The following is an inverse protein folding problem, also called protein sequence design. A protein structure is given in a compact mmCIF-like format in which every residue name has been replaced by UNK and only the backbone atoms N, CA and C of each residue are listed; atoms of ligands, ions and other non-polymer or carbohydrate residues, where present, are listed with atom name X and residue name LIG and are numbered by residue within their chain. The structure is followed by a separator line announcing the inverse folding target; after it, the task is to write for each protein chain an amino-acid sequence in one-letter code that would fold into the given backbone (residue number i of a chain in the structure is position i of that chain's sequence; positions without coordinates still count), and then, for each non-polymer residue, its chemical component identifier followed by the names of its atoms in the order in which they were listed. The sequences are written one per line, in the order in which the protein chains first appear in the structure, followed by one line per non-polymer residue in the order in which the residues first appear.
data_IF_934020628873
#
_entry.id   IF_934020628873
#
_cell.length_a   1.000
_cell.length_b   1.000
_cell.length_c   1.000
_cell.angle_alpha   90.00
_cell.angle_beta   90.00
_cell.angle_gamma   90.00
#
_symmetry.space_group_name_H-M   'P 1'
#
loop_
_entity.id
_entity.type
_entity.pdbx_description
1 polymer ?
#
# COMPACT_ATOMS: atom_id res chain seq x y z
N UNK A 1 -7.91 -19.65 -13.02
CA UNK A 1 -7.45 -18.70 -14.17
C UNK A 1 -6.22 -18.62 -14.96
N UNK A 2 -5.90 -18.93 -15.93
CA UNK A 2 -4.89 -18.66 -16.62
C UNK A 2 -3.63 -17.41 -16.46
N UNK A 3 -2.98 -17.57 -16.56
CA UNK A 3 -2.09 -16.19 -15.91
C UNK A 3 -2.42 -14.96 -16.61
N UNK A 4 -2.96 -14.74 -18.05
CA UNK A 4 -2.93 -13.98 -18.76
C UNK A 4 -4.38 -13.14 -18.49
N UNK A 5 -5.08 -14.63 -17.90
CA UNK A 5 -6.69 -14.05 -17.68
C UNK A 5 -6.77 -13.08 -16.30
N UNK A 6 -6.03 -13.72 -15.45
CA UNK A 6 -5.47 -13.03 -13.93
C UNK A 6 -4.97 -11.57 -14.04
N UNK A 7 -4.05 -11.36 -15.45
CA UNK A 7 -3.55 -10.14 -15.32
C UNK A 7 -4.21 -9.64 -16.08
N UNK A 8 -5.37 -9.66 -17.01
CA UNK A 8 -6.40 -8.59 -17.47
C UNK A 8 -7.35 -8.84 -16.37
N UNK A 9 -7.66 -9.42 -15.65
CA UNK A 9 -8.76 -9.22 -14.47
C UNK A 9 -7.98 -8.17 -13.65
N UNK A 10 -6.94 -8.17 -13.13
CA UNK A 10 -6.33 -7.11 -12.47
C UNK A 10 -6.15 -6.06 -12.59
N UNK A 11 -6.15 -5.86 -14.02
CA UNK A 11 -6.25 -4.42 -14.46
C UNK A 11 -7.52 -3.97 -14.29
N UNK A 12 -8.34 -5.23 -15.05
CA UNK A 12 -10.21 -4.23 -15.03
C UNK A 12 -10.39 -3.90 -14.14
N UNK A 13 -10.01 -4.62 -12.98
CA UNK A 13 -10.53 -4.09 -11.46
C UNK A 13 -10.22 -2.90 -10.86
N UNK A 14 -9.22 -2.27 -12.03
CA UNK A 14 -8.50 -0.90 -11.37
C UNK A 14 -9.58 -0.10 -12.66
N UNK A 15 -9.61 -0.22 -13.77
CA UNK A 15 -10.29 0.48 -14.76
C UNK A 15 -11.69 0.21 -15.43
N UNK A 16 -11.80 -0.98 -15.23
CA UNK A 16 -13.21 -1.24 -16.01
C UNK A 16 -12.82 -1.72 -17.40
N UNK A 17 -13.29 -1.15 -18.27
CA UNK A 17 -13.11 -1.78 -19.82
C UNK A 17 -11.43 -1.44 -19.60
N UNK A 18 -10.84 -2.28 -20.19
CA UNK A 18 -9.65 -2.20 -20.07
C UNK A 18 -9.07 -2.07 -21.52
N UNK A 19 -9.51 -2.27 -23.01
CA UNK A 19 -9.42 -1.84 -23.86
C UNK A 19 -10.18 -0.35 -24.26
N UNK A 20 -11.50 0.15 -23.52
CA UNK A 20 -11.60 1.50 -23.96
C UNK A 20 -10.47 1.91 -23.16
N UNK A 21 -10.04 1.91 -22.04
CA UNK A 21 -8.93 2.50 -20.94
C UNK A 21 -7.69 2.71 -22.13
N UNK A 22 -7.23 1.55 -22.28
CA UNK A 22 -5.91 1.57 -23.02
C UNK A 22 -6.09 2.28 -24.32
N UNK A 23 -7.17 2.44 -25.12
CA UNK A 23 -7.65 2.87 -26.65
C UNK A 23 -8.04 4.30 -26.30
N UNK A 24 -8.27 4.86 -25.29
CA UNK A 24 -8.95 6.33 -25.14
C UNK A 24 -8.55 7.14 -23.97
N UNK A 25 -7.97 6.43 -22.89
CA UNK A 25 -7.70 7.02 -21.45
C UNK A 25 -6.05 7.23 -21.15
N UNK A 26 -5.82 6.28 -21.72
CA UNK A 26 -4.27 6.04 -20.96
C UNK A 26 -3.38 7.20 -21.81
N UNK A 27 -2.52 7.73 -21.13
CA UNK A 27 -1.69 9.06 -21.32
C UNK A 27 -2.53 10.45 -21.76
N UNK A 28 -4.03 10.05 -21.85
CA UNK A 28 -4.63 11.06 -22.93
C UNK A 28 -5.45 12.15 -21.57
N UNK A 29 -6.31 11.32 -21.07
CA UNK A 29 -7.19 11.99 -19.66
C UNK A 29 -7.08 11.69 -18.55
N UNK A 30 -6.97 12.07 -17.36
CA UNK A 30 -8.20 11.45 -16.21
C UNK A 30 -9.18 10.70 -16.39
N UNK A 31 -9.17 9.47 -15.72
CA UNK A 31 -10.03 8.28 -15.71
C UNK A 31 -10.50 8.47 -14.36
N UNK A 32 -12.18 8.40 -13.78
CA UNK A 32 -12.88 8.09 -12.73
C UNK A 32 -13.19 6.74 -13.02
N UNK A 33 -13.31 5.51 -12.87
CA UNK A 33 -13.80 4.28 -12.78
C UNK A 33 -14.40 4.49 -10.92
N UNK A 34 -16.01 4.33 -11.25
CA UNK A 34 -16.59 3.84 -10.06
C UNK A 34 -16.23 2.31 -10.19
N UNK A 35 -16.26 1.76 -8.83
CA UNK A 35 -16.28 -0.20 -8.83
C UNK A 35 -17.69 -0.53 -7.94
N UNK A 36 -18.53 0.16 -8.38
CA UNK A 36 -20.05 -0.18 -7.02
C UNK A 36 -20.53 -2.05 -6.31
N UNK A 37 -19.69 -2.66 -6.90
CA UNK A 37 -19.92 -4.08 -6.81
C UNK A 37 -18.39 -4.56 -5.49
N UNK A 38 -19.14 -6.07 -5.53
CA UNK A 38 -18.19 -7.36 -4.65
C UNK A 38 -16.65 -6.59 -4.72
N UNK A 39 -16.35 -6.54 -5.23
CA UNK A 39 -14.18 -6.05 -5.97
C UNK A 39 -14.14 -5.08 -4.80
N UNK A 40 -14.08 -5.16 -3.56
CA UNK A 40 -13.54 -3.84 -2.84
C UNK A 40 -12.36 -4.36 -2.59
N UNK A 41 -11.13 -3.22 -2.60
CA UNK A 41 -9.89 -3.26 -2.70
C UNK A 41 -9.29 -4.46 -1.03
N UNK A 42 -10.55 -4.26 -0.16
CA UNK A 42 -10.20 -4.95 0.90
C UNK A 42 -9.43 -6.60 1.32
N UNK A 43 -9.42 -7.15 0.13
CA UNK A 43 -8.82 -8.59 0.27
C UNK A 43 -7.34 -7.69 -0.30
N UNK A 44 -6.69 -7.18 -1.06
CA UNK A 44 -5.67 -6.56 -1.10
C UNK A 44 -4.99 -5.94 0.41
N UNK A 45 -5.41 -5.26 0.74
CA UNK A 45 -5.27 -3.92 1.80
C UNK A 45 -6.85 -3.73 2.67
N UNK A 46 -6.84 -3.95 3.79
CA UNK A 46 -7.61 -3.54 5.03
C UNK A 46 -7.41 -2.54 6.24
N UNK A 47 -7.94 -1.87 6.84
CA UNK A 47 -7.55 -1.21 7.86
C UNK A 47 -7.10 -2.29 8.91
N UNK A 48 -7.67 -3.40 9.28
CA UNK A 48 -7.52 -4.68 9.77
C UNK A 48 -6.33 -5.08 9.40
N UNK A 49 -5.89 -5.05 8.38
CA UNK A 49 -4.41 -5.71 7.64
C UNK A 49 -3.04 -4.29 7.98
N UNK A 50 -3.58 -3.04 7.95
CA UNK A 50 -2.46 -1.77 8.16
C UNK A 50 -2.45 -1.79 9.90
N UNK A 51 -3.46 -2.12 10.86
CA UNK A 51 -2.96 -2.62 11.91
C UNK A 51 -1.79 -3.98 12.26
N UNK A 52 -2.48 -4.95 11.64
CA UNK A 52 -1.55 -6.50 11.86
C UNK A 52 -0.80 -5.60 11.04
N UNK A 53 0.00 -4.66 10.02
CA UNK A 53 1.33 -4.65 9.57
C UNK A 53 2.26 -3.33 10.53
N UNK A 54 1.55 -2.92 11.29
CA UNK A 54 2.27 -1.71 12.15
C UNK A 54 2.51 -2.43 13.47
N UNK A 55 1.08 -3.32 14.14
CA UNK A 55 1.26 -4.21 15.51
C UNK A 55 2.41 -5.20 15.20
N UNK A 56 2.11 -6.01 14.24
CA UNK A 56 2.49 -7.43 14.34
C UNK A 56 3.98 -7.54 13.56
N UNK A 57 4.41 -7.08 12.59
CA UNK A 57 5.40 -7.35 11.88
C UNK A 57 6.52 -6.71 12.18
N UNK A 58 6.69 -5.90 13.38
CA UNK A 58 8.16 -4.91 13.32
C UNK A 58 8.31 -4.49 12.43
N UNK A 59 7.42 -3.79 11.71
CA UNK A 59 7.68 -2.83 10.49
C UNK A 59 8.65 -2.16 10.89
N UNK A 60 9.64 -1.54 9.83
CA UNK A 60 10.79 -0.76 9.70
C UNK A 60 11.26 0.52 8.51
N UNK A 61 11.84 1.32 9.18
CA UNK A 61 12.08 2.23 7.95
C UNK A 61 13.12 1.71 7.19
N UNK A 62 12.97 2.11 5.45
CA UNK A 62 11.80 3.20 5.02
C UNK A 62 10.61 2.79 4.89
N UNK A 63 10.09 1.13 5.16
CA UNK A 63 8.72 0.94 4.77
C UNK A 63 7.25 1.50 4.91
N UNK A 64 7.27 2.69 5.98
CA UNK A 64 6.72 3.44 6.74
C UNK A 64 7.11 5.04 6.47
N UNK A 65 6.62 6.30 6.83
CA UNK A 65 6.83 7.56 7.17
C UNK A 65 5.05 7.97 7.93
N UNK A 66 5.41 9.29 8.73
CA UNK A 66 3.81 9.83 9.24
C UNK A 66 4.35 11.07 8.49
N UNK A 67 3.42 11.82 7.94
CA UNK A 67 3.32 12.91 7.52
C UNK A 67 1.96 14.10 8.07
N UNK A 68 2.46 15.42 8.99
CA UNK A 68 1.30 16.06 9.07
C UNK A 68 1.18 17.45 8.77
N UNK A 69 0.18 18.45 8.58
CA UNK A 69 0.36 19.47 7.78
C UNK A 69 1.15 19.62 6.42
N UNK A 70 1.37 18.25 6.05
CA UNK A 70 2.13 18.20 4.42
C UNK A 70 3.49 18.33 4.65
N UNK A 71 3.78 18.02 6.29
CA UNK A 71 5.53 18.00 6.74
C UNK A 71 5.38 16.58 7.52
N UNK A 72 6.72 15.63 6.66
CA UNK A 72 7.09 14.45 7.15
C UNK A 72 7.88 14.55 8.97
N UNK A 73 7.17 13.95 9.61
CA UNK A 73 7.31 13.98 11.44
C UNK A 73 9.03 13.37 11.68
N UNK A 74 9.18 13.59 12.56
CA UNK A 74 10.55 12.93 13.02
C UNK A 74 10.76 11.71 12.94
N UNK A 75 11.25 10.77 12.50
CA UNK A 75 11.28 9.47 12.67
C UNK A 75 11.52 8.73 14.04
N UNK A 76 11.52 9.56 15.17
CA UNK A 76 11.92 9.51 16.63
C UNK A 76 10.55 9.23 17.54
N UNK A 77 10.22 10.31 16.91
CA UNK A 77 8.64 10.42 17.20
C UNK A 77 7.95 9.13 16.94
N UNK A 78 8.13 8.31 16.38
CA UNK A 78 7.17 7.12 15.96
C UNK A 78 7.76 5.87 15.99
N UNK A 79 8.92 5.61 15.98
CA UNK A 79 10.02 4.52 16.15
C UNK A 79 10.26 3.79 17.26
N UNK A 80 10.25 3.11 17.61
CA UNK A 80 11.43 2.32 18.99
C UNK A 80 12.67 1.44 18.93
N UNK A 81 13.12 1.63 19.69
CA UNK A 81 14.33 -0.22 19.86
C UNK A 81 13.79 -1.05 19.75
N UNK A 82 14.25 -2.16 19.28
CA UNK A 82 13.95 -3.73 19.62
C UNK A 82 15.65 -4.46 19.12
N UNK A 83 15.68 -5.67 19.63
CA UNK A 83 16.42 -6.19 19.73
C UNK A 83 15.81 -7.63 18.59
N UNK A 84 16.65 -7.78 17.67
CA UNK A 84 16.07 -8.82 16.63
C UNK A 84 17.58 -9.79 16.62
N UNK A 85 17.35 -10.71 17.28
CA UNK A 85 18.46 -11.60 17.58
C UNK A 85 19.79 -11.33 18.62
N UNK A 86 20.61 -10.97 17.48
CA UNK A 86 21.97 -10.35 18.20
C UNK A 86 21.87 -8.92 18.15
N UNK A 87 21.25 -8.40 17.26
CA UNK A 87 21.40 -6.91 16.66
C UNK A 87 19.92 -6.10 17.22
N UNK A 88 20.27 -5.04 17.89
CA UNK A 88 19.59 -3.62 18.12
C UNK A 88 19.19 -2.91 16.60
N UNK A 89 18.09 -3.18 16.61
CA UNK A 89 17.64 -1.71 15.38
C UNK A 89 16.67 -0.65 16.22
N UNK A 90 16.84 0.08 15.77
CA UNK A 90 16.30 1.55 16.65
C UNK A 90 15.25 2.32 15.33
N UNK A 91 14.34 1.56 14.68
CA UNK A 91 13.36 2.08 13.56
C UNK A 91 12.50 1.37 13.20
N UNK A 92 12.37 0.43 14.27
CA UNK A 92 10.68 -0.45 14.20
C UNK A 92 9.79 0.87 14.38
N UNK A 93 8.76 0.73 14.00
CA UNK A 93 7.25 1.46 14.53
C UNK A 93 7.34 0.84 15.88
N UNK A 94 6.50 2.12 16.68
CA UNK A 94 6.55 2.08 17.70
C UNK A 94 4.81 1.80 17.39
N UNK A 95 3.75 1.00 17.69
CA UNK A 95 2.34 0.80 17.40
C UNK A 95 1.54 2.18 18.44
N UNK A 96 1.75 2.17 19.85
CA UNK A 96 1.21 2.68 20.16
C UNK A 96 1.12 4.74 19.82
N UNK A 97 2.56 4.66 19.35
CA UNK A 97 2.74 5.91 18.76
C UNK A 97 2.15 6.43 17.33
N UNK A 98 2.10 5.64 16.29
CA UNK A 98 1.74 5.11 15.35
C UNK A 98 0.47 5.73 15.33
N UNK A 99 -0.25 4.68 16.15
CA UNK A 99 -1.50 4.81 16.61
C UNK A 99 -1.86 6.47 17.06
N UNK A 100 -1.84 7.31 17.87
CA UNK A 100 -1.69 8.61 18.72
C UNK A 100 -1.07 9.68 17.59
N UNK A 101 -0.46 9.68 17.06
CA UNK A 101 -0.11 10.72 15.58
C UNK A 101 -1.03 10.24 14.50
N UNK A 102 -1.50 9.28 14.08
CA UNK A 102 -2.67 9.33 13.19
C UNK A 102 -4.03 9.98 13.91
N UNK A 103 -4.40 9.42 15.24
CA UNK A 103 -6.05 9.75 16.02
C UNK A 103 -5.79 11.14 15.98
N UNK A 104 -4.39 11.44 15.99
CA UNK A 104 -4.22 13.84 16.12
C UNK A 104 -4.15 13.93 14.74
N UNK A 105 -4.37 13.72 13.47
CA UNK A 105 -4.37 13.83 12.55
C UNK A 105 -3.15 13.67 11.14
N UNK A 106 -2.24 12.85 11.43
CA UNK A 106 -0.99 12.38 10.62
C UNK A 106 -1.98 12.00 9.83
N UNK A 107 -1.00 11.45 8.46
CA UNK A 107 -1.23 10.29 7.40
C UNK A 107 -0.17 9.40 7.75
N UNK A 108 -0.68 7.91 7.83
CA UNK A 108 0.40 7.30 7.92
C UNK A 108 0.73 6.48 6.49
N UNK A 109 2.17 6.59 5.71
CA UNK A 109 2.47 6.22 4.38
C UNK A 109 2.86 4.64 4.66
N UNK A 110 2.57 3.51 3.68
CA UNK A 110 3.11 2.29 3.53
C UNK A 110 3.20 2.47 2.16
N UNK A 111 4.86 1.99 1.91
CA UNK A 111 5.62 2.03 1.10
C UNK A 111 5.67 0.90 0.35
N UNK A 112 5.88 0.88 -0.64
CA UNK A 112 6.50 -0.37 -1.57
C UNK A 112 5.93 -1.67 -1.01
N UNK A 113 4.55 -1.91 -0.50
CA UNK A 113 3.32 -2.89 -0.04
C UNK A 113 3.87 -4.19 -0.55
N UNK A 114 4.05 -4.20 -2.38
CA UNK A 114 4.47 -5.24 -2.81
C UNK A 114 5.49 -6.03 -3.12
N UNK A 115 6.72 -5.38 -1.79
CA UNK A 115 7.67 -6.40 -1.94
C UNK A 115 7.86 -7.02 -0.50
N UNK A 116 6.57 -6.80 0.92
CA UNK A 116 6.51 -7.35 1.88
C UNK A 116 5.06 -7.57 1.91
N UNK A 117 3.79 -7.25 1.55
CA UNK A 117 2.53 -7.85 1.73
C UNK A 117 2.27 -8.54 0.80
N UNK A 118 2.22 -9.99 1.04
CA UNK A 118 1.45 -10.96 -0.34
C UNK A 118 0.69 -10.33 -1.46
N UNK A 119 -0.04 -10.13 -0.69
CA UNK A 119 -2.08 -9.83 -1.52
C UNK A 119 -1.78 -8.84 -2.84
N UNK A 120 -0.40 -7.75 -2.34
CA UNK A 120 0.06 -6.20 -3.18
C UNK A 120 0.68 -7.18 -3.81
N UNK A 121 1.98 -8.01 -3.42
CA UNK A 121 3.03 -8.62 -4.10
C UNK A 121 2.52 -9.21 -5.24
N UNK A 122 1.48 -10.18 -4.93
CA UNK A 122 0.71 -11.10 -6.36
C UNK A 122 0.13 -9.83 -7.31
N UNK A 123 -1.02 -8.80 -6.80
CA UNK A 123 -1.29 -7.81 -7.28
C UNK A 123 -1.13 -7.16 -8.43
N UNK A 124 0.43 -6.60 -7.69
CA UNK A 124 1.34 -5.86 -8.61
C UNK A 124 1.98 -6.91 -9.74
N UNK A 125 2.20 -8.13 -9.58
CA UNK A 125 2.53 -8.68 -10.35
C UNK A 125 1.88 -8.87 -11.50
N UNK A 126 0.38 -9.38 -11.29
CA UNK A 126 -0.57 -9.57 -11.87
C UNK A 126 -0.56 -8.17 -13.15
N UNK A 127 -0.58 -7.06 -12.70
CA UNK A 127 -0.65 -5.90 -13.27
C UNK A 127 1.01 -6.22 -14.49
N UNK A 128 1.82 -6.17 -13.80
CA UNK A 128 3.11 -5.98 -14.70
C UNK A 128 3.13 -6.43 -15.70
N UNK A 129 2.51 -8.17 -15.78
CA UNK A 129 2.24 -8.83 -17.81
C UNK A 129 1.71 -8.23 -17.88
N UNK A 130 0.69 -7.27 -17.85
CA UNK A 130 -0.12 -6.54 -19.01
C UNK A 130 0.30 -5.30 -19.03
N UNK A 131 1.16 -4.56 -17.95
CA UNK A 131 1.34 -3.01 -18.31
C UNK A 131 3.06 -3.18 -19.02
N UNK A 132 3.34 -4.40 -18.96
CA UNK A 132 4.93 -4.50 -19.33
C UNK A 132 6.06 -3.88 -18.54
N UNK A 133 5.58 -3.30 -17.31
CA UNK A 133 6.92 -2.55 -16.67
C UNK A 133 6.28 -2.86 -14.85
N UNK A 134 7.27 -2.69 -14.64
CA UNK A 134 7.50 -2.67 -13.12
C UNK A 134 5.96 -1.58 -12.08
N UNK A 135 5.55 -2.54 -11.27
CA UNK A 135 4.00 -1.87 -10.63
C UNK A 135 4.33 -2.05 -8.83
N UNK A 136 4.47 -0.42 -8.62
CA UNK A 136 4.43 -0.69 -7.23
C UNK A 136 3.28 0.53 -6.36
N UNK A 137 2.75 -0.45 -4.74
CA UNK A 137 1.97 -0.27 -4.73
C UNK A 137 2.29 0.83 -2.67
N UNK A 138 1.60 1.62 -3.08
CA UNK A 138 1.96 2.42 -1.91
C UNK A 138 0.30 3.02 -0.88
N UNK A 139 0.56 2.87 0.52
CA UNK A 139 -1.12 3.09 1.00
C UNK A 139 -0.70 4.29 1.49
N UNK A 140 -1.91 5.23 2.05
CA UNK A 140 -2.41 6.61 2.78
C UNK A 140 -3.49 6.28 3.78
N UNK A 141 -3.03 6.23 4.89
CA UNK A 141 -4.25 6.42 5.89
C UNK A 141 -4.22 7.54 6.36
N UNK A 142 -5.35 8.38 6.38
CA UNK A 142 -5.63 9.49 6.58
C UNK A 142 -6.41 9.73 7.51
N UNK A 143 -7.32 9.80 9.30
CA UNK A 143 -7.88 10.46 9.62
C UNK A 143 -9.11 11.42 9.06
#
# INVERSE_FOLDING_TARGET
MPPEEQARSALARCVGDVERFRDETWTASPLLHRNPGEQSFEDLLSLAAIDELVSGTALRLPAFRLVQDGKPLDVRSFTRRMRIGGKLVEDVADPARVHALVGSGATLVLQALQRYWPPLTAFCRALERVLGHAVQANAYLTP
#
